data_IF_265833605274
#
_entry.id   IF_265833605274
#
_cell.length_a   1.000
_cell.length_b   1.000
_cell.length_c   1.000
_cell.angle_alpha   90.00
_cell.angle_beta   90.00
_cell.angle_gamma   90.00
#
_symmetry.space_group_name_H-M   'P 1'
#
loop_
_entity.id
_entity.type
_entity.pdbx_description
1 polymer ?
#
# COMPACT_ATOMS: atom_id res chain seq x y z
N UNK A 1 45.14 -42.35 7.23
CA UNK A 1 43.88 -41.55 7.32
C UNK A 1 42.74 -40.96 6.72
N UNK A 2 42.32 -41.91 6.26
CA UNK A 2 41.40 -41.74 4.34
C UNK A 2 40.34 -41.66 4.97
N UNK A 3 39.71 -39.85 4.56
CA UNK A 3 38.35 -39.64 4.12
C UNK A 3 37.83 -40.17 4.02
N UNK A 4 37.32 -41.05 4.33
CA UNK A 4 35.75 -41.92 3.44
C UNK A 4 34.90 -41.94 4.45
N UNK A 5 33.89 -42.12 4.29
CA UNK A 5 32.49 -41.96 4.57
C UNK A 5 31.84 -40.95 6.05
N UNK A 6 31.74 -39.48 5.63
CA UNK A 6 30.52 -39.08 6.42
C UNK A 6 30.23 -38.76 4.69
N UNK A 7 29.67 -39.70 3.87
CA UNK A 7 28.79 -39.67 3.20
C UNK A 7 27.29 -40.79 3.50
N UNK A 8 26.69 -40.87 4.36
CA UNK A 8 25.58 -41.86 4.07
C UNK A 8 25.00 -41.36 3.14
N UNK A 9 25.64 -42.16 1.48
CA UNK A 9 24.54 -42.43 0.83
C UNK A 9 24.06 -43.81 1.33
N UNK A 10 22.30 -43.82 0.85
CA UNK A 10 21.46 -44.92 1.22
C UNK A 10 22.31 -46.20 0.62
N UNK A 11 22.06 -47.28 1.63
CA UNK A 11 22.80 -48.48 1.37
C UNK A 11 21.90 -49.29 0.63
N UNK A 12 20.53 -49.03 0.71
CA UNK A 12 19.67 -49.74 0.02
C UNK A 12 18.37 -48.87 -0.33
N UNK A 13 18.46 -48.21 -1.66
CA UNK A 13 17.06 -47.51 -2.24
C UNK A 13 16.11 -47.95 -2.36
N UNK A 14 16.16 -49.20 -2.22
CA UNK A 14 14.65 -49.86 -2.22
C UNK A 14 13.45 -50.71 -1.12
N UNK A 15 14.71 -50.50 0.03
CA UNK A 15 13.99 -50.14 1.48
C UNK A 15 13.78 -49.12 1.83
N UNK A 16 14.86 -47.59 1.49
CA UNK A 16 13.62 -46.65 1.93
C UNK A 16 12.85 -46.36 1.04
N UNK A 17 13.02 -46.59 -0.41
CA UNK A 17 10.93 -46.48 -1.09
C UNK A 17 10.20 -47.01 -0.49
N UNK A 18 10.20 -48.35 -0.08
CA UNK A 18 9.40 -49.11 1.23
C UNK A 18 8.97 -48.30 2.00
N UNK A 19 10.09 -47.82 2.93
CA UNK A 19 9.48 -47.18 4.28
C UNK A 19 8.89 -45.63 4.27
N UNK A 20 9.47 -45.14 3.03
CA UNK A 20 8.39 -43.55 2.44
C UNK A 20 7.05 -44.00 2.23
N UNK A 21 7.35 -45.07 1.22
CA UNK A 21 5.60 -45.74 0.85
C UNK A 21 5.03 -46.04 2.23
N UNK A 22 5.58 -46.50 3.21
CA UNK A 22 4.65 -47.48 4.23
C UNK A 22 4.00 -46.34 4.45
N UNK A 23 5.08 -44.97 5.46
CA UNK A 23 4.84 -43.50 6.08
C UNK A 23 3.96 -43.20 5.32
N UNK A 24 3.99 -43.10 4.32
CA UNK A 24 2.85 -42.25 3.15
C UNK A 24 1.62 -42.91 3.10
N UNK A 25 1.63 -44.66 2.84
CA UNK A 25 0.20 -44.92 3.09
C UNK A 25 -0.16 -45.36 4.93
N UNK A 26 0.92 -44.79 5.50
CA UNK A 26 -0.16 -45.10 6.98
C UNK A 26 -0.65 -43.63 7.29
N UNK A 27 -0.58 -42.11 6.85
CA UNK A 27 -1.06 -41.22 7.03
C UNK A 27 -2.40 -41.36 6.70
N UNK A 28 -3.51 -40.81 7.72
CA UNK A 28 -4.69 -40.59 7.73
C UNK A 28 -5.00 -39.09 6.92
N UNK A 29 -5.78 -39.23 5.84
CA UNK A 29 -6.52 -38.18 4.92
C UNK A 29 -7.72 -37.27 5.76
N UNK A 30 -7.84 -37.99 6.63
CA UNK A 30 -9.65 -37.48 7.76
C UNK A 30 -8.26 -36.44 8.80
N UNK A 31 -6.97 -36.92 9.23
CA UNK A 31 -6.81 -36.06 10.34
C UNK A 31 -5.81 -34.74 9.48
N UNK A 32 -6.19 -33.80 9.70
CA UNK A 32 -5.64 -32.23 9.53
C UNK A 32 -4.27 -31.94 9.02
N UNK A 33 -3.54 -32.52 10.13
CA UNK A 33 -2.75 -32.67 9.85
C UNK A 33 -1.50 -33.75 8.95
N UNK A 34 -2.05 -34.63 8.76
CA UNK A 34 -1.46 -35.74 7.94
C UNK A 34 -1.69 -35.70 6.76
N UNK A 35 -3.47 -34.78 6.82
CA UNK A 35 -3.63 -34.24 5.38
C UNK A 35 -3.06 -33.19 4.21
N UNK A 36 -2.33 -32.33 5.00
CA UNK A 36 -1.09 -31.89 4.42
C UNK A 36 -0.43 -31.94 4.42
N UNK A 37 0.31 -33.33 5.11
CA UNK A 37 1.43 -33.80 4.76
C UNK A 37 1.70 -34.69 2.97
N UNK A 38 0.44 -35.02 3.15
CA UNK A 38 -0.31 -36.00 2.03
C UNK A 38 -0.04 -35.10 1.01
N UNK A 39 -1.15 -33.44 1.00
CA UNK A 39 -1.37 -32.70 -0.07
C UNK A 39 0.21 -32.25 -0.71
N UNK A 40 0.88 -32.50 -0.21
CA UNK A 40 2.89 -31.59 -0.10
C UNK A 40 3.51 -32.56 -0.62
N UNK A 41 2.81 -33.81 -0.61
CA UNK A 41 3.17 -35.16 -1.49
C UNK A 41 3.15 -34.96 -2.61
N UNK A 42 1.83 -35.18 -2.72
CA UNK A 42 1.08 -35.52 -3.98
C UNK A 42 1.34 -33.71 -5.38
N UNK A 43 1.86 -32.97 -4.53
CA UNK A 43 1.99 -31.78 -4.65
C UNK A 43 3.72 -31.79 -5.57
N UNK A 44 4.63 -32.51 -4.57
CA UNK A 44 6.06 -32.66 -5.15
C UNK A 44 5.99 -33.70 -6.05
N UNK A 45 5.74 -34.64 -5.91
CA UNK A 45 5.14 -35.58 -7.19
C UNK A 45 4.65 -35.33 -8.16
N UNK A 46 3.94 -34.08 -8.32
CA UNK A 46 3.22 -34.07 -9.80
C UNK A 46 3.76 -32.23 -9.89
N UNK A 47 4.99 -31.71 -9.43
CA UNK A 47 5.20 -30.35 -9.29
C UNK A 47 5.75 -30.36 -10.91
N UNK A 48 5.54 -31.00 -11.83
CA UNK A 48 5.65 -30.74 -13.55
C UNK A 48 4.27 -29.90 -13.67
N UNK A 49 3.33 -30.94 -12.95
CA UNK A 49 1.83 -30.94 -13.57
C UNK A 49 1.34 -29.30 -13.27
N UNK A 50 1.32 -29.51 -11.97
CA UNK A 50 1.49 -28.48 -11.06
C UNK A 50 1.42 -27.11 -11.30
N UNK A 51 2.79 -27.57 -11.97
CA UNK A 51 3.51 -25.82 -12.20
C UNK A 51 3.17 -25.45 -14.00
N UNK A 52 3.05 -26.38 -14.41
CA UNK A 52 1.98 -26.15 -15.98
C UNK A 52 1.00 -25.87 -15.99
N UNK A 53 0.15 -26.14 -14.88
CA UNK A 53 -1.34 -25.64 -14.57
C UNK A 53 -1.15 -24.37 -14.08
N UNK A 54 -0.04 -24.08 -13.10
CA UNK A 54 -0.07 -22.85 -12.77
C UNK A 54 0.56 -21.58 -14.06
N UNK A 55 1.34 -22.01 -14.61
CA UNK A 55 1.62 -21.28 -15.62
C UNK A 55 0.64 -20.95 -16.64
N UNK A 56 0.14 -22.24 -17.14
CA UNK A 56 -0.85 -21.61 -17.85
C UNK A 56 -2.36 -20.59 -17.74
N UNK A 57 -2.57 -21.13 -15.94
CA UNK A 57 -3.51 -19.85 -15.43
C UNK A 57 -3.43 -18.50 -15.54
N UNK A 58 -2.08 -18.44 -15.13
CA UNK A 58 -1.58 -16.37 -15.71
C UNK A 58 -1.65 -15.78 -17.33
N UNK A 59 -2.09 -16.72 -18.37
CA UNK A 59 -2.17 -16.47 -19.67
C UNK A 59 -3.02 -15.54 -19.61
N UNK A 60 -4.10 -15.68 -19.12
CA UNK A 60 -5.35 -14.93 -19.34
C UNK A 60 -5.19 -13.40 -18.00
N UNK A 61 -4.59 -13.88 -17.12
CA UNK A 61 -4.31 -12.33 -16.92
C UNK A 61 -3.31 -11.47 -16.90
N UNK A 62 -2.23 -11.74 -17.37
CA UNK A 62 -1.23 -11.12 -18.42
C UNK A 62 -1.68 -10.75 -19.26
N UNK A 63 -2.38 -11.14 -20.31
CA UNK A 63 -2.68 -11.47 -21.86
C UNK A 63 -2.55 -9.71 -22.03
N UNK A 64 -2.94 -8.77 -21.36
CA UNK A 64 -3.36 -7.48 -21.92
C UNK A 64 -2.23 -6.21 -21.41
N UNK A 65 -1.16 -7.00 -20.79
CA UNK A 65 -0.24 -6.28 -19.85
C UNK A 65 0.74 -5.77 -21.10
N UNK A 66 1.41 -4.55 -20.44
CA UNK A 66 2.16 -3.89 -21.76
C UNK A 66 3.91 -4.31 -21.30
N UNK A 67 4.06 -5.30 -21.63
CA UNK A 67 5.37 -5.93 -20.83
C UNK A 67 5.60 -6.57 -22.23
N UNK A 68 7.11 -6.82 -22.99
CA UNK A 68 7.17 -7.78 -24.15
C UNK A 68 6.96 -9.07 -23.56
N UNK A 69 6.48 -10.26 -24.29
CA UNK A 69 6.42 -11.62 -24.26
C UNK A 69 7.39 -12.49 -23.35
N UNK A 70 8.51 -12.33 -23.57
CA UNK A 70 9.75 -12.74 -22.55
C UNK A 70 9.79 -12.22 -21.28
N UNK A 71 9.24 -10.98 -21.15
CA UNK A 71 9.36 -10.43 -19.67
C UNK A 71 8.05 -11.10 -18.80
N UNK A 72 7.23 -11.36 -19.70
CA UNK A 72 5.90 -12.01 -19.14
C UNK A 72 5.96 -13.66 -19.04
N UNK A 73 6.65 -14.25 -20.03
CA UNK A 73 7.07 -15.44 -19.62
C UNK A 73 8.15 -15.89 -17.84
N UNK A 74 8.98 -15.14 -18.09
CA UNK A 74 10.08 -14.73 -16.84
C UNK A 74 8.75 -14.48 -15.66
N UNK A 75 7.77 -13.46 -15.95
CA UNK A 75 7.22 -13.16 -14.30
C UNK A 75 6.04 -14.67 -14.25
N UNK A 76 5.52 -14.97 -15.25
CA UNK A 76 4.59 -16.60 -15.25
C UNK A 76 5.84 -17.42 -14.60
N UNK A 77 7.15 -17.80 -14.64
CA UNK A 77 7.50 -18.59 -13.99
C UNK A 77 8.25 -18.21 -12.70
N UNK A 78 8.29 -16.81 -12.20
CA UNK A 78 8.48 -17.00 -11.06
C UNK A 78 7.53 -16.43 -10.06
N UNK A 79 6.31 -16.43 -10.81
CA UNK A 79 5.03 -16.33 -10.13
C UNK A 79 4.28 -17.73 -9.14
N UNK A 80 4.68 -19.17 -10.90
CA UNK A 80 4.52 -19.98 -10.31
C UNK A 80 5.52 -20.70 -9.48
N UNK A 81 6.19 -20.08 -9.03
CA UNK A 81 7.62 -20.49 -8.26
C UNK A 81 6.68 -20.28 -6.43
N UNK A 82 6.37 -19.28 -6.77
CA UNK A 82 5.78 -18.67 -5.66
C UNK A 82 4.42 -18.86 -5.40
N UNK A 83 3.31 -19.26 -6.24
CA UNK A 83 2.24 -20.03 -6.11
C UNK A 83 2.54 -21.15 -5.39
N UNK A 84 3.22 -22.17 -6.13
CA UNK A 84 3.31 -23.75 -5.83
C UNK A 84 3.86 -23.79 -4.09
N UNK A 85 4.22 -22.63 -3.58
CA UNK A 85 4.79 -22.82 -2.25
C UNK A 85 3.58 -22.82 -1.24
N UNK A 86 2.44 -22.32 -2.08
CA UNK A 86 1.36 -22.15 -0.78
C UNK A 86 0.38 -23.10 -0.34
N UNK A 87 0.50 -23.16 1.32
CA UNK A 87 0.34 -24.03 1.79
C UNK A 87 -1.76 -24.22 1.80
N UNK A 88 -1.99 -25.43 0.71
CA UNK A 88 -3.45 -25.36 0.53
C UNK A 88 -3.57 -26.89 -0.16
N UNK A 89 -5.16 -27.15 -0.11
CA UNK A 89 -5.26 -28.51 -0.63
C UNK A 89 -5.51 -28.38 -1.84
N UNK A 90 -5.03 -29.83 -2.42
CA UNK A 90 -5.13 -30.00 -4.23
C UNK A 90 -6.44 -29.28 -4.73
N UNK A 91 -7.32 -29.51 -4.03
CA UNK A 91 -9.17 -28.91 -4.75
C UNK A 91 -9.28 -27.67 -4.22
N UNK A 92 -8.42 -26.89 -3.32
CA UNK A 92 -8.60 -25.65 -3.32
C UNK A 92 -7.82 -24.61 -4.35
N UNK A 93 -6.44 -25.69 -4.65
CA UNK A 93 -5.58 -24.90 -5.66
C UNK A 93 -6.59 -24.82 -6.99
N UNK A 94 -6.39 -25.87 -6.97
CA UNK A 94 -7.66 -26.32 -8.59
C UNK A 94 -8.67 -24.98 -8.52
N UNK A 95 -9.37 -24.99 -7.94
CA UNK A 95 -10.50 -24.00 -7.98
C UNK A 95 -10.17 -22.18 -7.71
N UNK A 96 -8.97 -21.96 -7.11
CA UNK A 96 -8.15 -20.89 -7.29
C UNK A 96 -7.77 -21.20 -9.08
N UNK A 97 -6.96 -21.98 -9.28
CA UNK A 97 -6.32 -21.75 -10.88
C UNK A 97 -7.68 -21.59 -12.18
N UNK A 98 -9.06 -22.22 -11.71
CA UNK A 98 -10.00 -21.92 -12.34
C UNK A 98 -10.36 -20.50 -12.28
N UNK A 99 -9.90 -19.63 -11.53
CA UNK A 99 -10.85 -18.76 -11.17
C UNK A 99 -9.20 -17.58 -11.57
N UNK A 100 -8.53 -17.79 -11.75
CA UNK A 100 -7.23 -17.28 -12.16
C UNK A 100 -6.93 -17.24 -13.40
N UNK A 101 -7.33 -18.55 -14.15
CA UNK A 101 -7.22 -18.42 -15.68
C UNK A 101 -8.34 -18.01 -16.36
N UNK A 102 -9.58 -17.01 -15.90
CA UNK A 102 -10.80 -16.48 -16.17
C UNK A 102 -10.73 -15.10 -15.60
N UNK A 103 -9.45 -14.80 -14.68
CA UNK A 103 -9.27 -14.05 -14.50
C UNK A 103 -10.29 -12.95 -13.54
N UNK A 104 -10.77 -14.13 -12.85
CA UNK A 104 -12.02 -13.63 -11.67
C UNK A 104 -11.68 -13.48 -10.28
N UNK A 105 -9.86 -13.83 -10.10
CA UNK A 105 -9.84 -13.94 -8.52
C UNK A 105 -10.03 -12.46 -7.66
N UNK A 106 -9.49 -11.92 -8.30
CA UNK A 106 -10.28 -10.09 -7.67
C UNK A 106 -11.50 -9.44 -8.37
N UNK A 107 -12.49 -9.13 -7.21
CA UNK A 107 -13.82 -9.10 -6.79
C UNK A 107 -13.54 -7.20 -7.22
N UNK A 108 -13.96 -7.19 -8.61
CA UNK A 108 -13.30 -5.39 -8.70
C UNK A 108 -14.92 -4.84 -8.24
N UNK A 109 -16.07 -5.17 -7.62
CA UNK A 109 -17.30 -4.68 -7.40
C UNK A 109 -16.63 -4.30 -5.73
N UNK A 110 -16.16 -5.41 -4.98
CA UNK A 110 -15.28 -5.62 -3.71
C UNK A 110 -14.75 -4.68 -3.38
N UNK A 111 -13.77 -4.56 -4.64
CA UNK A 111 -12.22 -3.55 -4.40
C UNK A 111 -12.70 -2.22 -4.41
N UNK A 112 -13.40 -1.66 -5.21
CA UNK A 112 -13.93 -0.23 -5.59
C UNK A 112 -14.75 0.30 -4.53
N UNK A 113 -15.12 -0.17 -3.16
CA UNK A 113 -15.99 0.13 -1.75
C UNK A 113 -15.06 0.84 -1.45
N UNK A 114 -15.35 2.00 -0.60
CA UNK A 114 -14.44 2.75 0.35
C UNK A 114 -13.76 2.09 1.36
N UNK A 115 -14.19 1.37 2.12
CA UNK A 115 -13.72 0.17 2.82
C UNK A 115 -13.97 -1.29 2.42
N UNK A 116 -13.02 -2.09 2.27
CA UNK A 116 -13.49 -3.79 2.47
C UNK A 116 -12.65 -4.32 3.08
N UNK A 117 -12.92 -6.06 3.26
CA UNK A 117 -11.87 -6.64 3.57
C UNK A 117 -11.14 -7.55 2.08
N UNK A 118 -10.12 -7.91 2.50
CA UNK A 118 -9.42 -9.40 1.39
C UNK A 118 -10.38 -10.23 1.31
N UNK A 119 -10.99 -10.62 2.27
CA UNK A 119 -12.01 -11.86 2.35
C UNK A 119 -13.25 -11.12 1.35
N UNK A 120 -14.08 -10.29 1.81
CA UNK A 120 -14.69 -10.08 0.49
C UNK A 120 -13.94 -9.54 -1.35
N UNK A 121 -12.98 -9.05 -1.17
CA UNK A 121 -12.50 -8.61 -2.46
C UNK A 121 -11.73 -10.02 -3.17
N UNK A 122 -11.46 -11.29 -2.25
CA UNK A 122 -11.30 -12.52 -2.89
C UNK A 122 -12.21 -13.41 -2.91
N UNK A 123 -13.59 -13.40 -2.59
CA UNK A 123 -14.57 -14.18 -2.66
C UNK A 123 -14.55 -15.06 -1.92
N UNK A 124 -13.77 -15.03 -0.19
CA UNK A 124 -13.83 -15.45 0.53
C UNK A 124 -12.57 -16.76 0.45
N UNK A 125 -12.06 -16.67 -0.57
CA UNK A 125 -11.28 -18.06 -1.45
C UNK A 125 -9.59 -18.09 -0.47
N UNK A 126 -9.80 -18.67 0.39
CA UNK A 126 -8.01 -18.71 0.88
C UNK A 126 -7.04 -18.55 0.72
N UNK A 127 -6.60 -19.32 -0.52
CA UNK A 127 -5.69 -19.33 -1.45
C UNK A 127 -5.11 -18.44 -2.17
N UNK A 128 -6.43 -17.28 -3.22
CA UNK A 128 -6.70 -16.59 -3.45
C UNK A 128 -5.57 -15.06 -2.43
N UNK A 129 -6.09 -15.30 -1.30
CA UNK A 129 -5.72 -14.23 0.21
C UNK A 129 -4.10 -14.44 0.20
N UNK A 130 -3.84 -15.89 0.53
CA UNK A 130 -2.63 -16.50 0.62
C UNK A 130 -1.59 -16.19 -0.59
N UNK A 131 -2.00 -16.14 -1.65
CA UNK A 131 -1.71 -15.50 -3.35
C UNK A 131 -1.18 -14.23 -3.06
N UNK A 132 -1.71 -13.37 -2.60
CA UNK A 132 -1.78 -11.91 -2.89
C UNK A 132 -0.82 -11.44 -1.35
N UNK A 133 -0.88 -12.10 -0.49
CA UNK A 133 -0.02 -12.13 0.34
C UNK A 133 1.24 -12.85 0.27
N UNK A 134 1.58 -13.66 -0.43
CA UNK A 134 3.08 -13.95 -0.96
C UNK A 134 3.82 -12.86 -2.13
N UNK A 135 2.41 -12.37 -2.90
CA UNK A 135 2.94 -11.70 -3.69
C UNK A 135 2.91 -9.89 -3.26
N UNK A 136 2.97 -9.70 -2.22
CA UNK A 136 3.30 -8.17 -1.94
C UNK A 136 4.19 -7.43 -2.59
N UNK A 137 5.01 -8.47 -2.26
CA UNK A 137 6.71 -7.59 -2.00
C UNK A 137 7.16 -8.04 -3.58
N UNK A 138 6.13 -8.90 -4.41
CA UNK A 138 6.85 -8.88 -5.71
C UNK A 138 7.01 -7.71 -6.69
N UNK A 139 8.37 -7.98 -7.78
CA UNK A 139 8.18 -6.69 -8.64
C UNK A 139 8.57 -4.91 -7.69
N UNK A 140 8.48 -5.51 -6.40
CA UNK A 140 8.86 -3.75 -5.59
C UNK A 140 10.12 -3.35 -5.97
N UNK A 141 10.25 -1.93 -6.45
CA UNK A 141 11.29 -1.04 -6.86
C UNK A 141 11.37 -1.01 -8.16
N UNK A 142 11.14 -2.58 -8.84
CA UNK A 142 11.53 -2.24 -10.14
C UNK A 142 10.48 -1.67 -10.79
N UNK A 143 10.77 -0.44 -11.87
CA UNK A 143 10.10 -0.15 -12.53
C UNK A 143 9.25 1.13 -11.81
N UNK A 144 9.55 1.36 -10.55
CA UNK A 144 9.23 2.59 -9.36
C UNK A 144 7.57 1.58 -8.65
N UNK A 145 7.92 0.01 -9.28
CA UNK A 145 6.63 -0.57 -8.47
C UNK A 145 6.39 -0.52 -6.98
N UNK A 146 5.46 0.24 -6.29
CA UNK A 146 5.36 -0.59 -4.99
C UNK A 146 4.06 -1.56 -4.46
N UNK A 147 4.65 -1.91 -3.59
CA UNK A 147 3.90 -3.29 -2.59
C UNK A 147 2.73 -3.48 -3.40
N UNK A 148 2.09 -4.83 -3.89
CA UNK A 148 0.48 -4.87 -4.02
C UNK A 148 0.56 -5.02 -5.38
N UNK A 149 0.59 -4.22 -6.25
CA UNK A 149 0.40 -3.12 -7.45
C UNK A 149 0.79 -4.85 -8.46
N UNK A 150 1.85 -5.23 -8.87
CA UNK A 150 2.05 -6.28 -9.09
C UNK A 150 0.66 -7.43 -8.77
N UNK A 151 0.64 -8.01 -7.79
CA UNK A 151 -0.53 -8.82 -6.98
C UNK A 151 -1.46 -8.49 -7.84
N UNK A 152 -2.21 -7.44 -7.76
CA UNK A 152 -3.53 -7.31 -8.23
C UNK A 152 -3.45 -7.39 -9.88
N UNK A 153 -2.62 -6.87 -10.56
CA UNK A 153 -2.34 -7.33 -12.11
C UNK A 153 -2.22 -8.93 -12.68
N UNK A 154 -1.19 -9.17 -11.95
CA UNK A 154 -1.60 -10.95 -12.29
C UNK A 154 -2.23 -11.44 -11.49
N UNK A 155 -3.25 -11.39 -10.77
CA UNK A 155 -4.36 -12.14 -10.47
C UNK A 155 -5.65 -11.60 -11.05
N UNK A 156 -5.51 -10.70 -11.80
CA UNK A 156 -6.95 -10.11 -12.21
C UNK A 156 -7.28 -9.85 -13.77
N UNK A 157 -7.70 -10.36 -15.15
CA UNK A 157 -7.46 -9.60 -16.21
C UNK A 157 -7.94 -8.23 -16.40
N UNK A 158 -8.85 -8.11 -14.76
CA UNK A 158 -9.06 -6.73 -15.45
C UNK A 158 -8.79 -5.32 -14.54
N UNK A 159 -7.17 -6.22 -14.10
CA UNK A 159 -6.10 -5.16 -13.04
C UNK A 159 -4.78 -5.13 -14.19
N UNK A 160 -4.75 -4.11 -14.99
CA UNK A 160 -3.36 -3.95 -15.74
C UNK A 160 -2.38 -3.09 -14.91
N UNK A 161 -1.40 -3.08 -15.16
CA UNK A 161 0.01 -2.10 -14.49
C UNK A 161 -0.40 -1.20 -15.70
N UNK A 162 -0.38 0.18 -15.33
CA UNK A 162 -0.55 1.20 -15.65
C UNK A 162 1.13 1.59 -16.60
N UNK A 163 0.13 2.06 -17.82
CA UNK A 163 1.36 2.81 -19.29
C UNK A 163 1.42 4.16 -18.47
N UNK A 164 2.28 4.37 -17.84
CA UNK A 164 2.86 6.12 -17.42
C UNK A 164 2.10 6.55 -15.87
N UNK A 165 1.40 6.93 -16.14
CA UNK A 165 1.00 7.60 -14.63
C UNK A 165 -0.33 6.62 -13.62
N UNK A 166 -0.02 6.86 -13.07
CA UNK A 166 -0.54 5.69 -11.55
C UNK A 166 0.17 4.64 -11.52
N UNK A 167 -0.39 3.56 -10.87
CA UNK A 167 0.62 2.45 -10.50
C UNK A 167 -0.34 1.38 -11.12
N UNK A 168 -1.93 1.13 -11.75
CA UNK A 168 -2.58 0.00 -12.16
C UNK A 168 -3.79 0.62 -12.79
N UNK A 169 -3.93 0.31 -13.98
CA UNK A 169 -5.49 0.66 -14.22
C UNK A 169 -6.34 -0.28 -14.20
N UNK A 170 -7.77 -0.06 -13.93
CA UNK A 170 -8.65 -1.17 -13.20
C UNK A 170 -9.96 -1.26 -13.47
N UNK A 171 -10.45 -1.58 -14.90
CA UNK A 171 -11.66 -1.52 -15.49
C UNK A 171 -12.80 -1.13 -14.67
N UNK A 172 -13.42 0.17 -15.20
CA UNK A 172 -14.53 0.72 -14.36
C UNK A 172 -13.98 1.60 -13.60
N UNK A 173 -12.97 1.48 -13.04
CA UNK A 173 -12.39 2.76 -12.44
C UNK A 173 -11.56 3.80 -13.14
N UNK A 174 -10.59 3.06 -13.61
CA UNK A 174 -9.19 4.05 -14.67
C UNK A 174 -7.97 3.86 -14.05
N UNK A 175 -7.20 4.94 -13.91
CA UNK A 175 -6.28 4.55 -13.67
C UNK A 175 -5.98 5.05 -12.04
N UNK A 176 -5.63 4.21 -11.41
CA UNK A 176 -5.52 4.16 -10.03
C UNK A 176 -3.76 4.10 -8.93
N UNK A 177 -3.72 5.46 -8.44
CA UNK A 177 -2.60 5.13 -7.57
C UNK A 177 -2.64 4.31 -6.28
N UNK A 178 -1.97 2.97 -5.90
CA UNK A 178 -1.65 2.16 -4.88
C UNK A 178 -0.51 2.59 -3.90
N UNK A 179 -1.54 2.56 -2.64
CA UNK A 179 -1.12 3.24 -1.01
C UNK A 179 -0.97 1.48 -0.56
N UNK A 180 0.08 0.92 -0.54
CA UNK A 180 0.24 -0.50 -0.01
C UNK A 180 1.07 -0.24 1.26
N UNK A 181 0.57 -1.06 2.48
CA UNK A 181 1.50 -0.97 3.88
C UNK A 181 1.79 -2.74 4.04
N UNK A 182 2.88 -2.89 3.88
CA UNK A 182 3.75 -4.24 4.54
C UNK A 182 3.89 -4.61 5.69
N UNK A 183 4.17 -3.48 6.56
CA UNK A 183 4.76 -3.62 7.58
C UNK A 183 3.77 -3.94 8.90
N UNK A 184 4.61 -4.27 10.24
CA UNK A 184 3.65 -4.29 11.13
C UNK A 184 3.28 -3.10 11.49
N UNK A 185 3.35 -2.05 11.75
CA UNK A 185 2.95 -0.62 11.65
C UNK A 185 1.71 -0.63 10.57
N UNK A 186 1.72 -0.99 9.30
CA UNK A 186 0.56 -1.01 8.49
C UNK A 186 0.68 0.90 8.00
N UNK A 187 1.64 1.10 8.24
CA UNK A 187 2.07 2.46 7.60
C UNK A 187 1.85 2.54 6.03
N UNK A 188 0.91 3.75 5.74
CA UNK A 188 0.73 3.65 4.36
C UNK A 188 1.54 4.47 3.65
N UNK A 189 1.52 4.70 2.33
CA UNK A 189 2.07 5.62 1.31
C UNK A 189 1.37 7.28 2.06
N UNK A 190 2.50 8.13 1.43
CA UNK A 190 2.32 9.17 1.27
C UNK A 190 1.44 9.95 0.07
N UNK A 191 0.73 10.96 0.16
CA UNK A 191 -0.24 11.53 -1.06
C UNK A 191 1.00 12.52 -1.89
N UNK A 192 1.94 11.91 -2.57
CA UNK A 192 2.65 13.02 -2.71
C UNK A 192 4.24 13.01 -2.71
N UNK A 193 5.44 13.74 -3.10
CA UNK A 193 6.44 13.84 -3.33
C UNK A 193 7.06 14.98 -3.61
N UNK A 194 8.34 15.54 -3.40
CA UNK A 194 8.98 16.50 -3.32
C UNK A 194 8.74 17.07 -2.10
N UNK A 195 8.56 18.49 -2.15
CA UNK A 195 8.12 19.06 -0.96
C UNK A 195 9.54 20.13 -0.65
N UNK A 196 8.72 21.55 -0.08
CA UNK A 196 10.22 22.56 0.46
C UNK A 196 11.09 22.05 1.57
N UNK A 197 12.08 22.57 1.37
CA UNK A 197 13.05 22.82 1.74
C UNK A 197 13.06 22.78 3.59
N UNK A 198 12.84 22.31 4.72
CA UNK A 198 12.89 22.59 5.95
C UNK A 198 13.92 24.35 6.22
N UNK A 199 14.57 24.37 5.81
CA UNK A 199 15.63 25.97 5.81
C UNK A 199 14.80 26.63 4.69
N UNK A 200 14.58 26.71 3.93
CA UNK A 200 13.28 27.58 3.17
C UNK A 200 12.11 27.91 4.07
N UNK A 201 11.65 26.81 4.41
CA UNK A 201 10.61 27.02 5.18
C UNK A 201 10.67 28.00 6.25
N UNK A 202 11.38 26.99 7.07
CA UNK A 202 11.51 28.35 8.06
C UNK A 202 12.58 29.88 8.31
N UNK A 203 13.72 29.97 6.67
CA UNK A 203 13.33 31.22 6.43
C UNK A 203 12.19 32.15 5.81
N UNK A 204 11.28 31.63 5.54
CA UNK A 204 9.97 31.66 5.48
C UNK A 204 8.98 32.79 6.31
N UNK A 205 9.27 31.53 7.61
CA UNK A 205 8.67 31.86 8.90
C UNK A 205 9.17 32.91 9.76
N UNK A 206 10.78 33.19 9.65
CA UNK A 206 11.58 34.52 10.09
C UNK A 206 11.42 35.72 9.76
N UNK A 207 10.81 35.98 8.87
CA UNK A 207 9.72 37.04 8.25
C UNK A 207 8.76 37.44 9.28
N UNK A 208 8.24 36.57 10.07
CA UNK A 208 7.66 37.18 10.80
C UNK A 208 7.52 37.10 12.63
N UNK A 209 8.65 36.65 12.56
CA UNK A 209 9.42 36.18 14.27
C UNK A 209 9.10 37.29 15.17
N UNK A 210 9.38 38.33 15.05
CA UNK A 210 8.62 39.77 16.01
C UNK A 210 7.08 39.61 16.37
N UNK A 211 6.22 38.54 15.53
CA UNK A 211 4.26 38.02 15.69
C UNK A 211 4.35 36.94 16.02
N UNK A 212 5.41 35.90 15.94
CA UNK A 212 5.42 34.48 16.05
C UNK A 212 7.12 34.05 17.16
N UNK A 213 7.34 34.87 17.71
CA UNK A 213 8.44 34.11 18.41
C UNK A 213 8.53 33.02 18.90
N UNK A 214 7.56 32.32 19.59
CA UNK A 214 7.43 31.29 20.67
C UNK A 214 7.13 29.98 19.58
N UNK A 215 6.48 30.43 18.65
CA UNK A 215 5.94 29.16 17.74
C UNK A 215 7.29 29.35 17.06
N UNK A 216 7.93 29.64 16.56
CA UNK A 216 9.54 29.60 15.73
C UNK A 216 10.54 28.84 16.88
N UNK A 217 10.62 29.35 17.95
CA UNK A 217 11.44 28.39 18.83
C UNK A 217 10.91 27.26 19.51
N UNK A 218 9.53 26.94 18.97
CA UNK A 218 9.48 25.81 19.36
C UNK A 218 9.31 24.99 18.21
N UNK A 219 9.67 25.51 16.97
CA UNK A 219 9.86 24.26 15.90
C UNK A 219 12.02 24.58 16.35
N UNK A 220 12.43 25.13 16.29
CA UNK A 220 13.81 25.11 16.70
C UNK A 220 14.28 24.74 17.73
N UNK A 221 13.39 24.87 18.84
CA UNK A 221 13.85 23.68 19.91
C UNK A 221 13.64 22.18 19.86
N UNK A 222 12.83 22.13 18.79
CA UNK A 222 12.07 20.22 18.27
C UNK A 222 13.47 19.57 17.92
N UNK A 223 13.41 18.62 18.29
CA UNK A 223 13.91 17.53 17.48
C UNK A 223 14.10 17.41 15.68
N UNK A 224 15.00 17.97 14.96
CA UNK A 224 15.05 17.82 13.56
C UNK A 224 14.25 18.78 13.26
N UNK A 225 13.76 20.10 13.58
CA UNK A 225 13.72 21.28 13.74
C UNK A 225 12.14 21.11 13.00
N UNK A 226 11.07 20.95 12.79
CA UNK A 226 9.81 20.17 12.34
C UNK A 226 8.56 21.01 13.61
N UNK A 227 7.48 20.77 12.89
CA UNK A 227 6.20 21.22 13.49
C UNK A 227 5.30 20.16 12.46
N UNK A 228 4.23 19.56 13.40
CA UNK A 228 3.37 19.00 12.54
C UNK A 228 2.01 19.84 12.77
N UNK A 229 1.26 20.33 11.78
CA UNK A 229 0.08 21.31 11.24
C UNK A 229 -0.79 21.46 12.39
N UNK A 230 -1.41 20.51 13.41
CA UNK A 230 -1.74 21.09 14.73
C UNK A 230 -1.06 21.53 15.79
N UNK A 231 -0.13 20.98 15.91
CA UNK A 231 1.10 21.94 16.48
C UNK A 231 1.43 23.20 16.58
N UNK A 232 1.73 23.38 15.09
CA UNK A 232 1.62 24.81 14.25
C UNK A 232 0.32 25.63 15.04
N UNK A 233 -1.06 25.10 14.47
CA UNK A 233 -1.87 25.82 14.45
C UNK A 233 -2.39 26.33 16.07
N UNK A 234 -2.03 25.25 17.07
CA UNK A 234 -2.00 25.57 18.49
C UNK A 234 -1.17 26.93 19.06
N UNK A 235 0.19 26.66 18.37
CA UNK A 235 1.10 27.60 18.66
C UNK A 235 0.57 29.38 17.80
N UNK A 236 -0.05 29.16 16.81
CA UNK A 236 -0.29 30.82 16.07
C UNK A 236 -1.62 30.73 17.03
N UNK A 237 -2.09 30.19 17.26
CA UNK A 237 -3.58 31.01 18.86
C UNK A 237 -3.06 31.12 19.83
N UNK A 238 -1.89 30.75 20.61
CA UNK A 238 -0.98 31.45 21.61
C UNK A 238 -0.95 32.90 21.00
N UNK A 239 -0.05 32.85 20.07
CA UNK A 239 0.35 34.46 19.63
C UNK A 239 0.09 35.10 18.72
N UNK A 240 -1.21 34.59 17.79
CA UNK A 240 -1.70 35.63 17.33
C UNK A 240 -3.42 35.19 17.05
N UNK A 241 -4.23 34.97 18.24
CA UNK A 241 -5.50 34.26 17.66
C UNK A 241 -6.23 35.45 17.21
N UNK A 242 -7.32 34.91 16.60
CA UNK A 242 -8.18 34.94 14.95
C UNK A 242 -9.25 35.74 15.79
N UNK A 243 -8.94 36.53 16.98
CA UNK A 243 -10.58 37.56 17.25
C UNK A 243 -10.00 38.69 16.48
N UNK A 244 -8.95 39.15 15.93
CA UNK A 244 -9.02 40.48 14.96
C UNK A 244 -8.74 40.13 13.25
N UNK A 245 -9.13 41.38 12.57
CA UNK A 245 -9.10 41.35 11.10
C UNK A 245 -7.35 41.10 10.71
N UNK A 246 -6.21 41.81 11.17
CA UNK A 246 -5.05 41.89 11.13
C UNK A 246 -4.61 40.41 11.68
N UNK A 247 -4.65 40.09 12.33
CA UNK A 247 -4.59 38.31 12.77
C UNK A 247 -5.13 37.81 11.89
N UNK A 248 -6.47 37.54 11.34
CA UNK A 248 -6.93 36.48 10.47
C UNK A 248 -6.12 36.72 9.09
N UNK A 249 -5.73 38.17 8.68
CA UNK A 249 -4.50 38.21 7.80
C UNK A 249 -3.58 37.77 7.57
N UNK A 250 -3.01 38.25 8.77
CA UNK A 250 -1.43 37.50 8.58
C UNK A 250 -1.47 36.13 8.83
N UNK A 251 -2.50 35.54 9.85
CA UNK A 251 -2.43 34.20 10.03
C UNK A 251 -2.47 33.58 8.32
N UNK A 252 -3.41 34.03 7.54
CA UNK A 252 -3.37 33.87 5.89
C UNK A 252 -2.10 33.56 5.23
N UNK A 253 -1.56 35.04 5.68
CA UNK A 253 -0.16 35.28 4.52
C UNK A 253 0.85 34.51 4.75
N UNK A 254 0.52 33.98 6.25
CA UNK A 254 1.77 33.03 7.19
C UNK A 254 1.53 31.47 5.90
N UNK A 255 0.44 30.77 6.23
CA UNK A 255 -0.23 30.24 5.75
C UNK A 255 0.47 29.64 3.88
N UNK A 256 -0.45 30.79 3.29
CA UNK A 256 -0.10 31.17 1.72
C UNK A 256 1.60 31.07 1.33
N UNK A 257 2.36 31.54 2.54
CA UNK A 257 3.62 31.60 1.80
C UNK A 257 4.75 30.44 2.00
N UNK A 258 3.51 29.41 3.14
CA UNK A 258 4.51 27.95 3.63
C UNK A 258 3.76 27.14 2.75
N UNK A 259 2.66 27.25 2.50
CA UNK A 259 2.00 25.84 1.57
C UNK A 259 2.17 26.36 -0.02
N UNK A 260 1.93 27.54 -0.54
CA UNK A 260 1.71 27.79 -2.07
C UNK A 260 3.09 26.85 -2.74
N UNK A 261 4.43 26.89 -2.16
CA UNK A 261 5.12 26.55 -2.97
C UNK A 261 5.23 25.27 -3.19
N UNK A 262 4.28 24.54 -2.10
CA UNK A 262 3.97 22.95 -2.67
C UNK A 262 2.74 22.76 -3.73
N UNK A 263 2.46 23.55 -3.17
CA UNK A 263 0.57 22.73 -3.81
C UNK A 263 0.29 23.94 -5.06
N UNK A 264 0.96 25.16 -4.84
CA UNK A 264 0.14 26.02 -6.18
C UNK A 264 -0.68 26.80 -5.82
N UNK A 265 -2.02 27.18 -6.76
CA UNK A 265 -2.93 26.94 -6.58
C UNK A 265 -4.01 26.57 -5.35
N UNK A 266 -3.90 25.23 -5.15
CA UNK A 266 -4.71 24.42 -4.65
C UNK A 266 -4.41 24.69 -3.01
N UNK A 267 -3.06 25.60 -2.45
CA UNK A 267 -2.84 25.96 -1.26
C UNK A 267 -3.94 27.13 -0.87
N UNK A 268 -4.81 28.33 -1.89
CA UNK A 268 -5.61 29.17 -1.39
C UNK A 268 -6.63 28.48 -0.74
N UNK A 269 -7.27 27.99 -0.81
CA UNK A 269 -8.37 26.91 0.06
C UNK A 269 -7.79 26.67 1.65
N UNK A 270 -7.11 26.06 1.72
CA UNK A 270 -6.03 25.69 3.14
C UNK A 270 -5.57 26.91 3.29
N UNK A 271 -4.87 27.76 3.01
CA UNK A 271 -4.58 29.29 3.27
C UNK A 271 -5.53 30.19 4.04
N UNK A 272 -6.88 30.06 3.14
CA UNK A 272 -7.92 30.59 4.11
C UNK A 272 -8.40 30.09 5.39
N UNK A 273 -8.11 29.05 4.97
CA UNK A 273 -9.01 28.17 6.53
C UNK A 273 -8.21 28.63 7.86
N UNK A 274 -6.68 29.16 7.54
CA UNK A 274 -5.75 29.60 8.77
C UNK A 274 -6.87 31.21 9.22
N UNK A 275 -7.49 31.90 8.72
CA UNK A 275 -8.34 32.84 9.36
C UNK A 275 -8.97 32.68 11.01
N UNK A 276 -8.65 31.18 10.52
CA UNK A 276 -9.69 30.19 11.82
C UNK A 276 -8.62 29.60 13.05
N UNK A 277 -9.07 29.08 14.21
CA UNK A 277 -8.52 28.52 15.12
C UNK A 277 -8.63 27.11 15.05
N UNK A 278 -9.59 26.38 14.22
CA UNK A 278 -9.58 24.79 14.54
C UNK A 278 -8.53 24.33 13.73
N UNK A 279 -8.04 24.07 14.12
CA UNK A 279 -6.72 22.58 14.18
C UNK A 279 -6.89 21.53 13.11
N UNK A 280 -8.27 21.23 13.35
CA UNK A 280 -9.01 19.97 12.58
C UNK A 280 -9.49 20.14 11.34
N UNK A 281 -10.29 21.18 11.30
CA UNK A 281 -10.50 21.82 9.89
C UNK A 281 -9.34 22.23 8.98
N UNK A 282 -8.59 22.64 9.67
CA UNK A 282 -7.12 22.96 8.77
C UNK A 282 -6.73 21.52 8.42
N UNK A 283 -6.38 20.84 9.19
CA UNK A 283 -5.79 19.46 8.48
C UNK A 283 -6.63 18.54 7.80
N UNK A 284 -8.13 19.07 7.78
CA UNK A 284 -8.78 18.08 6.80
C UNK A 284 -9.01 18.78 5.54
N UNK A 285 -8.93 20.08 5.20
CA UNK A 285 -8.80 21.14 4.27
C UNK A 285 -7.47 20.77 4.20
N UNK A 286 -5.88 20.71 4.48
CA UNK A 286 -5.07 20.33 3.98
C UNK A 286 -4.97 19.02 3.63
N UNK A 287 -5.46 18.28 3.94
CA UNK A 287 -5.38 16.49 3.40
C UNK A 287 -6.46 16.80 1.65
N UNK A 288 -7.80 17.14 2.17
CA UNK A 288 -8.44 17.31 0.71
C UNK A 288 -7.88 18.02 -0.56
N UNK A 289 -7.00 18.96 -0.11
CA UNK A 289 -6.02 19.78 -1.03
C UNK A 289 -4.81 19.35 -1.86
N UNK A 290 -4.03 18.92 -0.99
CA UNK A 290 -2.85 17.68 -0.81
C UNK A 290 -3.69 16.46 -2.33
N UNK A 291 -4.53 15.75 -1.68
CA UNK A 291 -4.83 14.72 -2.66
C UNK A 291 -5.62 15.10 -3.85
N UNK A 292 -5.81 16.52 -3.78
CA UNK A 292 -6.60 16.81 -5.57
C UNK A 292 -5.42 17.44 -6.47
N UNK A 293 -4.22 18.32 -5.24
CA UNK A 293 -2.88 18.53 -6.15
C UNK A 293 -2.40 17.72 -6.36
N UNK A 294 -2.21 16.26 -5.94
CA UNK A 294 -1.30 14.72 -6.12
C UNK A 294 -2.03 14.28 -7.51
N UNK A 295 -3.37 14.42 -7.47
CA UNK A 295 -4.31 13.44 -8.40
C UNK A 295 -4.11 14.43 -9.59
N UNK A 296 -4.07 15.91 -9.84
CA UNK A 296 -4.15 16.47 -10.89
C UNK A 296 -2.51 16.59 -11.39
N UNK A 297 -1.61 16.49 -10.62
CA UNK A 297 -0.19 16.23 -11.00
C UNK A 297 0.14 14.85 -11.70
N UNK A 298 0.12 13.90 -11.02
CA UNK A 298 0.20 12.52 -11.53
C UNK A 298 -1.05 11.93 -12.20
N UNK A 299 -1.72 12.61 -12.37
CA UNK A 299 -3.01 11.98 -14.01
C UNK A 299 -3.32 10.86 -13.23
N UNK A 300 -3.94 10.23 -11.94
CA UNK A 300 -4.83 9.48 -11.98
C UNK A 300 -5.95 9.79 -11.58
N UNK A 301 -6.98 8.38 -11.98
CA UNK A 301 -8.64 8.88 -11.33
C UNK A 301 -9.27 8.18 -9.93
N UNK A 302 -8.23 7.54 -9.26
CA UNK A 302 -8.86 7.03 -7.78
C UNK A 302 -7.69 6.49 -7.21
N UNK A 303 -7.75 6.53 -5.88
CA UNK A 303 -6.45 5.98 -4.89
C UNK A 303 -7.45 4.63 -4.67
N UNK A 304 -6.49 3.95 -4.16
CA UNK A 304 -6.40 2.49 -3.83
C UNK A 304 -5.47 2.19 -2.34
N UNK A 305 -6.06 2.35 -1.20
CA UNK A 305 -4.92 1.87 -0.03
C UNK A 305 -5.56 0.40 0.43
N UNK A 306 -3.98 -0.01 0.49
CA UNK A 306 -3.93 -1.70 0.94
C UNK A 306 -3.13 -1.58 2.49
N UNK A 307 -3.93 -2.12 3.26
CA UNK A 307 -2.85 -3.06 4.39
C UNK A 307 -3.23 -4.57 4.36
N UNK A 308 -2.05 -5.13 4.04
CA UNK A 308 -1.46 -6.34 4.11
C UNK A 308 -1.85 -7.18 5.53
N UNK A 309 -1.12 -5.79 6.45
CA UNK A 309 -1.20 -6.25 8.25
C UNK A 309 -2.79 -6.43 8.77
N UNK A 310 -4.02 -5.54 8.30
CA UNK A 310 -5.24 -5.72 8.39
C UNK A 310 -6.31 -6.24 7.77
N UNK A 311 -5.38 -6.71 6.58
CA UNK A 311 -6.49 -7.30 5.09
C UNK A 311 -7.65 -6.53 4.91
N UNK A 312 -7.18 -5.49 4.71
CA UNK A 312 -8.15 -4.57 4.40
C UNK A 312 -7.65 -3.25 3.11
N UNK A 313 -8.37 -3.33 2.13
CA UNK A 313 -8.93 -2.26 1.15
C UNK A 313 -9.67 -1.08 1.81
N UNK A 314 -8.69 0.23 0.92
CA UNK A 314 -10.18 1.41 0.90
C UNK A 314 -9.58 2.14 -0.45
N UNK A 315 -10.57 2.64 -1.30
CA UNK A 315 -11.07 2.92 -2.55
C UNK A 315 -11.80 4.43 -2.18
N UNK A 316 -10.98 5.05 -3.37
CA UNK A 316 -11.53 6.52 -3.43
C UNK A 316 -11.51 7.42 -4.74
N UNK A 317 -11.79 8.58 -4.55
CA UNK A 317 -12.06 9.28 -5.97
C UNK A 317 -11.56 10.47 -5.39
N UNK A 318 -11.71 11.55 -4.40
CA UNK A 318 -11.36 12.28 -4.36
C UNK A 318 -10.94 13.00 -2.56
N UNK A 319 -10.27 13.86 -2.09
CA UNK A 319 -10.14 14.19 -1.14
C UNK A 319 -11.08 14.13 -0.13
N UNK A 320 -12.25 14.84 -0.43
CA UNK A 320 -13.10 14.46 0.68
C UNK A 320 -13.48 12.61 0.97
N UNK A 321 -13.66 12.28 0.04
CA UNK A 321 -13.93 10.45 0.73
C UNK A 321 -12.32 10.09 1.54
N UNK A 322 -11.03 10.82 1.00
CA UNK A 322 -10.34 10.41 2.38
C UNK A 322 -10.16 11.16 3.79
N UNK A 323 -10.92 12.55 3.79
CA UNK A 323 -11.57 12.70 4.91
C UNK A 323 -13.02 12.04 5.58
N UNK A 324 -13.56 11.51 4.55
CA UNK A 324 -14.35 10.73 5.43
C UNK A 324 -14.17 9.75 5.69
N UNK A 325 -12.77 8.59 5.41
CA UNK A 325 -12.26 7.77 6.08
C UNK A 325 -11.73 8.16 7.61
N UNK A 326 -11.38 8.95 7.55
CA UNK A 326 -10.99 9.57 8.64
C UNK A 326 -11.95 9.72 9.61
N UNK A 327 -12.88 10.44 8.94
CA UNK A 327 -14.27 10.43 10.08
C UNK A 327 -15.00 9.14 10.71
N UNK A 328 -14.74 8.13 9.85
CA UNK A 328 -15.40 6.97 10.14
C UNK A 328 -14.55 6.11 10.56
N UNK A 329 -13.13 6.56 11.30
CA UNK A 329 -12.13 5.91 11.72
C UNK A 329 -11.41 4.97 11.58
N UNK A 330 -11.72 4.70 10.22
CA UNK A 330 -11.25 3.97 9.19
C UNK A 330 -9.50 4.02 8.57
N UNK A 331 -9.06 5.13 8.94
CA UNK A 331 -7.07 5.50 8.49
C UNK A 331 -7.38 6.15 10.02
N UNK A 332 -6.11 6.13 10.49
CA UNK A 332 -5.28 6.96 11.76
C UNK A 332 -5.19 8.35 11.46
N UNK A 333 -4.62 9.15 12.10
CA UNK A 333 -4.41 10.26 11.67
C UNK A 333 -3.34 10.55 10.68
N UNK A 334 -3.12 11.77 9.74
CA UNK A 334 -2.70 12.42 8.97
C UNK A 334 -0.98 12.73 9.29
N UNK A 335 0.05 12.05 9.10
CA UNK A 335 1.15 12.28 9.24
C UNK A 335 1.04 13.29 8.54
N UNK A 336 1.48 14.76 8.40
CA UNK A 336 1.86 16.18 7.76
C UNK A 336 2.53 16.94 8.85
N UNK A 337 3.35 17.48 8.49
CA UNK A 337 4.39 18.35 8.94
C UNK A 337 4.03 19.71 8.53
N UNK A 338 3.90 20.74 8.92
CA UNK A 338 3.59 22.38 8.31
C UNK A 338 5.32 22.58 7.93
N UNK A 339 6.38 22.39 8.72
CA UNK A 339 7.75 22.26 8.65
C UNK A 339 8.57 21.44 8.93
N UNK A 340 8.77 20.40 7.53
CA UNK A 340 9.21 19.01 7.56
C UNK A 340 10.56 19.04 8.45
N UNK A 341 11.04 17.80 8.57
CA UNK A 341 12.72 17.39 9.43
C UNK A 341 13.58 18.01 8.43
N UNK A 342 14.52 18.50 8.66
CA UNK A 342 15.67 18.68 7.32
C UNK A 342 15.98 17.34 6.73
N UNK A 343 15.79 15.97 6.85
CA UNK A 343 15.88 15.27 5.79
C UNK A 343 14.41 14.87 5.31
N UNK A 344 13.13 15.52 5.83
CA UNK A 344 12.06 15.26 5.73
C UNK A 344 11.26 15.83 4.34
N UNK A 345 11.63 16.33 3.34
CA UNK A 345 10.93 17.86 3.02
C UNK A 345 9.63 16.75 2.79
N UNK A 346 9.31 15.88 2.12
CA UNK A 346 8.23 14.72 1.80
C UNK A 346 7.44 14.68 2.97
N UNK A 347 7.47 15.24 4.24
CA UNK A 347 6.97 15.38 5.21
C UNK A 347 5.80 16.28 5.32
N UNK A 348 5.50 16.97 4.55
CA UNK A 348 4.88 17.90 4.20
C UNK A 348 3.51 17.74 3.57
N UNK A 349 3.22 16.35 2.71
CA UNK A 349 2.30 15.54 2.39
C UNK A 349 1.81 14.48 3.03
N UNK A 350 0.56 14.37 3.03
CA UNK A 350 0.12 13.78 3.96
C UNK A 350 -0.04 12.00 3.87
N UNK A 351 0.91 11.77 5.11
CA UNK A 351 0.67 10.11 5.17
C UNK A 351 -0.77 9.41 5.88
N UNK A 352 -1.09 8.49 5.29
CA UNK A 352 -2.23 7.93 5.39
C UNK A 352 -1.56 6.44 5.77
N UNK A 353 -2.79 6.01 6.92
CA UNK A 353 -2.20 4.52 7.55
C UNK A 353 -3.75 4.75 7.90
N UNK A 354 -4.04 2.88 7.37
CA UNK A 354 -5.52 2.12 7.40
C UNK A 354 -5.67 2.28 9.14
N UNK A 355 -6.22 2.29 9.57
CA UNK A 355 -6.64 1.84 11.39
C UNK A 355 -6.97 0.21 11.54
N UNK A 356 -6.68 -0.16 12.57
CA UNK A 356 -7.03 -1.11 12.48
C UNK A 356 -8.89 -1.69 13.39
N UNK A 357 -9.71 -0.62 13.17
CA UNK A 357 -11.26 -0.36 12.70
C UNK A 357 -11.71 -1.87 12.19
N UNK A 358 -12.60 -2.59 12.44
CA UNK A 358 -13.14 -2.88 11.23
C UNK A 358 -14.02 -2.62 9.95
N UNK A 359 -14.13 -3.65 9.21
CA UNK A 359 -14.57 -2.96 8.08
C UNK A 359 -16.41 -3.27 7.96
#
# INVERSE_FOLDING_TARGET
MKISHILKEYEDIGLEKENIIKTISGLDAADEQQAKILDRIYRFLNQDTVGNNINKAFIGPMADEYMPDKSKEQHRIELTKIISTLDSSYSAMGKFLDKLEKGGVVNIEELSKPVNSFNAVFGGDPVAISAFNNLKTYGVGQNQKGPGEFALAMLSNKIRLAKGEGDTEIDGVGKVEVKAAVGKSGAGGRLGHGGAQQAAQMATLQKFGEKIPNTINRITSSAGGSIGIKAFVDSLNAELPANTTDNKQLRVNIATQLIKPNFGTYADPIAKLFANEDANAINEMYVRQNFEWYKNRDGFDAYLLISFTRQKTGMGRTGDDIVNLRKTGQITDFGISMIPTKSGPREQFAQITMSAAGV
#
